data_IF_680992013474
#
_entry.id   IF_680992013474
#
_cell.length_a   1.000
_cell.length_b   1.000
_cell.length_c   1.000
_cell.angle_alpha   90.00
_cell.angle_beta   90.00
_cell.angle_gamma   90.00
#
_symmetry.space_group_name_H-M   'P 1'
#
loop_
_entity.id
_entity.type
_entity.pdbx_description
1 polymer ?
#
# COMPACT_ATOMS: atom_id res chain seq x y z
N UNK A 1 22.35 1.44 -4.72
CA UNK A 1 22.80 -0.34 -4.58
C UNK A 1 21.03 -0.67 -3.65
N UNK A 2 20.94 -0.31 -2.67
CA UNK A 2 19.53 -0.97 -2.87
C UNK A 2 18.15 -0.50 -3.45
N UNK A 3 18.16 0.32 -4.09
CA UNK A 3 16.94 0.80 -5.10
C UNK A 3 17.56 0.10 -6.01
N UNK A 4 18.39 -0.27 -6.61
CA UNK A 4 18.76 -1.17 -8.06
C UNK A 4 18.77 -2.39 -7.50
N UNK A 5 18.85 -2.76 -6.15
CA UNK A 5 18.69 -4.44 -5.93
C UNK A 5 16.93 -4.26 -6.36
N UNK A 6 15.76 -3.62 -5.27
CA UNK A 6 14.77 -3.48 -5.70
C UNK A 6 14.64 -4.05 -6.71
N UNK A 7 14.45 -2.98 -7.67
CA UNK A 7 14.00 -2.73 -9.15
C UNK A 7 14.62 -4.34 -10.08
N UNK A 8 15.77 -4.95 -9.77
CA UNK A 8 16.44 -6.01 -10.27
C UNK A 8 15.41 -7.54 -10.01
N UNK A 9 14.60 -7.10 -9.18
CA UNK A 9 13.92 -8.28 -7.62
C UNK A 9 12.42 -7.88 -8.35
N UNK A 10 11.93 -6.60 -8.45
CA UNK A 10 10.88 -6.49 -8.97
C UNK A 10 10.67 -6.87 -11.04
N UNK A 11 11.84 -7.06 -11.36
CA UNK A 11 12.15 -6.99 -12.61
C UNK A 11 11.67 -5.98 -13.80
N UNK A 12 11.81 -4.85 -12.84
CA UNK A 12 12.09 -3.52 -13.26
C UNK A 12 13.47 -3.34 -14.34
N UNK A 13 14.06 -3.85 -13.64
CA UNK A 13 15.80 -3.40 -14.42
C UNK A 13 16.38 -4.98 -14.51
N UNK A 14 16.88 -4.92 -16.11
CA UNK A 14 17.26 -6.22 -16.16
C UNK A 14 18.77 -6.78 -15.73
N UNK A 15 19.34 -7.52 -15.19
CA UNK A 15 20.61 -7.50 -14.87
C UNK A 15 22.16 -7.68 -15.52
N UNK A 16 22.48 -6.74 -15.40
CA UNK A 16 23.58 -6.80 -16.25
C UNK A 16 24.72 -8.39 -16.68
N UNK A 17 24.62 -8.77 -15.82
CA UNK A 17 25.13 -10.34 -15.47
C UNK A 17 24.57 -11.38 -14.55
N UNK A 18 24.80 -12.08 -14.62
CA UNK A 18 24.14 -13.18 -13.84
C UNK A 18 22.34 -13.49 -13.58
N UNK A 19 21.82 -14.49 -13.03
CA UNK A 19 20.35 -14.75 -13.13
C UNK A 19 19.21 -13.91 -12.14
N UNK A 20 18.38 -13.50 -12.34
CA UNK A 20 17.00 -13.28 -11.22
C UNK A 20 16.42 -14.43 -11.74
N UNK A 21 15.44 -14.84 -10.55
CA UNK A 21 14.39 -15.91 -11.24
C UNK A 21 13.41 -15.56 -9.25
N UNK A 22 12.11 -15.06 -10.57
CA UNK A 22 10.82 -14.72 -9.35
C UNK A 22 10.45 -15.94 -9.16
N UNK A 23 9.86 -16.13 -7.69
CA UNK A 23 8.85 -17.28 -7.40
C UNK A 23 7.76 -17.09 -8.24
N UNK A 24 6.93 -17.74 -8.90
CA UNK A 24 5.50 -17.93 -9.64
C UNK A 24 4.57 -17.39 -8.84
N UNK A 25 4.55 -17.24 -7.42
CA UNK A 25 3.43 -16.36 -6.81
C UNK A 25 3.73 -14.94 -5.68
N UNK A 26 4.97 -14.16 -6.69
CA UNK A 26 5.14 -12.94 -5.92
C UNK A 26 4.27 -11.62 -6.16
N UNK A 27 3.05 -11.66 -5.61
CA UNK A 27 2.41 -10.45 -4.87
C UNK A 27 3.56 -9.56 -4.38
N UNK A 28 3.89 -8.62 -5.50
CA UNK A 28 4.43 -7.47 -5.25
C UNK A 28 3.66 -6.14 -4.70
N UNK A 29 3.69 -6.29 -3.45
CA UNK A 29 3.65 -4.96 -2.94
C UNK A 29 4.05 -3.91 -3.43
N UNK A 30 4.40 -3.02 -4.08
CA UNK A 30 5.26 -1.74 -4.05
C UNK A 30 4.74 -0.90 -3.25
N UNK A 31 5.64 -0.26 -2.06
CA UNK A 31 5.56 0.78 -1.46
C UNK A 31 5.89 1.89 -2.21
N UNK A 32 5.71 2.45 -3.67
CA UNK A 32 5.62 3.84 -4.51
C UNK A 32 6.43 5.01 -3.28
N UNK A 33 7.81 5.35 -3.22
CA UNK A 33 8.26 6.25 -2.57
C UNK A 33 8.05 7.58 -3.35
N UNK A 34 7.26 7.35 -4.47
CA UNK A 34 6.30 8.50 -4.63
C UNK A 34 5.19 8.07 -4.61
N UNK A 35 4.21 8.96 -3.45
CA UNK A 35 3.40 9.53 -3.06
C UNK A 35 2.72 9.80 -4.68
N UNK A 36 2.32 8.81 -4.80
CA UNK A 36 0.66 9.15 -6.22
C UNK A 36 -0.07 9.84 -5.46
N UNK A 37 -0.12 11.16 -5.64
CA UNK A 37 -0.52 12.11 -4.89
C UNK A 37 -2.07 11.84 -4.27
N UNK A 38 -1.80 11.19 -2.68
CA UNK A 38 -3.05 10.74 -2.49
C UNK A 38 -4.01 12.18 -2.36
N UNK A 39 -5.12 11.86 -2.46
CA UNK A 39 -6.43 13.39 -2.26
C UNK A 39 -6.54 13.29 -0.86
N UNK A 40 -5.40 14.52 -0.04
CA UNK A 40 -5.44 15.12 1.36
C UNK A 40 -6.90 15.09 1.72
N UNK A 41 -7.83 15.92 0.87
CA UNK A 41 -9.14 15.76 2.04
C UNK A 41 -10.03 14.80 1.69
N UNK A 42 -9.35 13.71 0.79
CA UNK A 42 -10.45 12.37 0.69
C UNK A 42 -10.19 11.36 2.44
N UNK A 43 -11.26 10.56 3.00
CA UNK A 43 -11.14 9.89 4.07
C UNK A 43 -10.30 8.86 4.09
N UNK A 44 -9.28 8.32 5.13
CA UNK A 44 -8.96 7.43 5.15
C UNK A 44 -8.79 6.14 4.25
N UNK A 45 -10.79 5.74 4.91
CA UNK A 45 -11.12 4.73 4.07
C UNK A 45 -11.27 4.93 2.94
N UNK A 46 -11.88 6.15 2.04
CA UNK A 46 -12.10 6.05 0.99
C UNK A 46 -10.74 6.36 0.33
N UNK A 47 -9.39 6.60 0.58
CA UNK A 47 -8.36 6.60 0.02
C UNK A 47 -7.94 4.77 -0.63
N UNK A 48 -8.39 4.28 1.01
CA UNK A 48 -8.08 2.92 0.58
C UNK A 48 -9.14 1.96 0.15
N UNK A 49 -10.34 2.49 -0.27
CA UNK A 49 -11.43 2.01 -1.03
C UNK A 49 -12.21 2.60 -1.62
N UNK A 50 -11.66 2.99 -2.88
CA UNK A 50 -13.08 4.62 -3.42
C UNK A 50 -13.77 3.67 -3.43
N UNK A 51 -14.96 4.43 -3.21
CA UNK A 51 -16.04 3.67 -3.68
C UNK A 51 -16.84 2.31 -3.67
N UNK A 52 -16.28 1.95 -2.59
CA UNK A 52 -16.57 0.84 -1.83
C UNK A 52 -15.91 0.60 -0.32
N UNK A 53 -16.93 -0.24 0.64
CA UNK A 53 -16.50 -0.88 1.94
C UNK A 53 -15.75 -1.92 1.84
N UNK A 54 -15.11 -2.20 0.68
CA UNK A 54 -14.56 -3.61 0.45
C UNK A 54 -13.22 -3.77 0.13
N UNK A 55 -11.90 -4.01 0.75
CA UNK A 55 -10.60 -4.44 -0.07
C UNK A 55 -10.75 -6.21 -0.34
N UNK A 56 -9.91 -5.97 -0.92
CA UNK A 56 -9.45 -7.47 -1.28
C UNK A 56 -8.01 -7.76 -0.76
N UNK A 57 -7.55 -8.61 -0.08
CA UNK A 57 -6.32 -8.83 0.62
C UNK A 57 -5.77 -10.53 0.87
N UNK A 58 -5.37 -10.75 0.00
CA UNK A 58 -4.74 -12.30 -0.26
C UNK A 58 -5.79 -12.87 -0.51
N UNK A 59 -6.48 -12.40 -1.67
CA UNK A 59 -7.67 -13.28 -2.17
C UNK A 59 -9.03 -13.48 -1.45
N UNK A 60 -9.09 -12.79 0.06
CA UNK A 60 -9.54 -12.32 0.65
C UNK A 60 -10.83 -11.09 1.17
N UNK A 61 -11.57 -11.05 0.41
CA UNK A 61 -12.70 -9.90 0.71
C UNK A 61 -13.15 -9.81 2.15
N UNK A 62 -12.45 -8.00 2.84
CA UNK A 62 -12.18 -8.00 3.98
C UNK A 62 -13.39 -6.40 4.24
N UNK A 63 -13.70 -5.58 5.23
CA UNK A 63 -14.31 -4.82 5.14
C UNK A 63 -13.31 -3.65 5.72
N UNK A 64 -13.49 -2.45 4.94
CA UNK A 64 -12.44 -1.70 4.96
C UNK A 64 -12.37 -1.28 6.52
N UNK A 65 -13.15 -0.63 7.52
CA UNK A 65 -12.44 -0.51 8.44
C UNK A 65 -12.45 -2.03 9.35
N UNK A 66 -12.28 -3.08 9.07
CA UNK A 66 -11.87 -4.32 10.35
C UNK A 66 -9.98 -4.04 9.51
N UNK A 67 -10.29 -3.84 7.98
CA UNK A 67 -9.17 -3.72 7.68
C UNK A 67 -8.21 -2.75 8.54
N UNK A 68 -8.42 -1.77 8.43
CA UNK A 68 -7.94 -0.21 8.56
C UNK A 68 -7.76 -0.75 10.43
N UNK A 69 -8.54 -1.41 10.72
CA UNK A 69 -8.67 -1.93 12.76
C UNK A 69 -7.05 -2.85 13.01
N UNK A 70 -7.09 -3.44 11.90
CA UNK A 70 -5.91 -4.34 11.88
C UNK A 70 -4.46 -3.80 11.73
N UNK A 71 -4.45 -2.13 11.60
CA UNK A 71 -3.62 -1.32 11.60
C UNK A 71 -3.77 -0.06 12.71
N UNK A 72 -4.64 -0.73 13.55
CA UNK A 72 -4.80 0.37 14.92
C UNK A 72 -5.33 1.67 14.59
N UNK A 73 -6.38 1.46 13.34
CA UNK A 73 -6.95 2.81 13.28
C UNK A 73 -8.52 2.82 13.91
N UNK A 74 -8.70 3.55 14.51
CA UNK A 74 -10.16 3.55 15.24
C UNK A 74 -11.10 4.09 13.88
N UNK A 75 -12.37 3.89 13.93
CA UNK A 75 -13.40 3.90 13.34
C UNK A 75 -13.38 5.41 12.75
N UNK A 76 -13.06 6.17 14.26
CA UNK A 76 -13.30 7.77 13.34
C UNK A 76 -12.11 8.68 12.42
N UNK A 77 -11.02 7.91 13.11
CA UNK A 77 -9.48 8.23 12.40
C UNK A 77 -9.84 7.50 10.72
N UNK A 78 -10.68 6.46 10.27
CA UNK A 78 -10.56 5.93 9.19
C UNK A 78 -11.75 7.05 8.82
N UNK A 79 -12.13 7.18 8.59
CA UNK A 79 -13.33 8.22 8.47
C UNK A 79 -13.13 9.97 8.13
N UNK A 80 -11.82 10.10 9.06
CA UNK A 80 -10.94 11.40 8.82
C UNK A 80 -10.10 11.70 7.10
N UNK A 81 -10.18 13.10 7.13
CA UNK A 81 -8.88 13.02 6.02
C UNK A 81 -7.68 12.81 6.31
N UNK A 82 -7.04 12.54 5.13
CA UNK A 82 -5.58 11.67 5.10
C UNK A 82 -5.06 13.38 5.77
N UNK A 83 -5.13 14.47 5.03
CA UNK A 83 -4.38 15.52 5.82
C UNK A 83 -4.02 15.71 7.17
N UNK A 84 -5.40 15.11 8.17
CA UNK A 84 -5.18 15.01 9.28
C UNK A 84 -4.40 13.70 9.99
N UNK A 85 -3.88 13.17 9.33
CA UNK A 85 -2.72 11.91 9.74
C UNK A 85 -1.57 12.87 10.11
N UNK A 86 -1.17 11.97 11.08
CA UNK A 86 0.28 12.37 11.88
C UNK A 86 1.26 12.18 10.78
N UNK A 87 2.78 12.23 10.82
CA UNK A 87 3.75 11.36 9.58
C UNK A 87 3.83 10.20 10.41
N UNK A 88 3.24 9.41 11.57
CA UNK A 88 3.29 7.73 12.13
C UNK A 88 2.45 7.47 11.86
N UNK A 89 1.07 8.27 11.96
CA UNK A 89 -0.24 7.59 10.91
C UNK A 89 0.31 7.42 9.66
N UNK A 90 0.90 8.04 8.70
CA UNK A 90 0.77 7.86 7.44
C UNK A 90 1.67 6.64 6.81
N UNK A 91 2.60 7.02 7.54
CA UNK A 91 3.44 5.51 7.33
C UNK A 91 3.09 4.10 7.84
N UNK A 92 1.78 3.96 8.64
CA UNK A 92 1.54 2.40 8.72
C UNK A 92 0.32 2.07 7.67
#
# INVERSE_FOLDING_TARGET
>A
GKTTLLRLILGELPPDSGTVRNGSNLQVAYFDQMRTSLDLEKSLADTISPGSDWVEVNGQRKHVMSYLGDFLFAPERARSPVKSLSGGERNR
#
